data_IF_889712103760
#
_entry.id   IF_889712103760
#
_cell.length_a   1.000
_cell.length_b   1.000
_cell.length_c   1.000
_cell.angle_alpha   90.00
_cell.angle_beta   90.00
_cell.angle_gamma   90.00
#
_symmetry.space_group_name_H-M   'P 1'
#
loop_
_entity.id
_entity.type
_entity.pdbx_description
1 polymer ?
#
# COMPACT_ATOMS: atom_id res chain seq x y z
N UNK A 1 -31.71 15.15 -25.98
CA UNK A 1 -32.08 14.85 -24.38
C UNK A 1 -31.33 14.14 -23.70
N UNK A 2 -30.69 14.90 -22.80
CA UNK A 2 -29.52 14.36 -21.63
C UNK A 2 -30.15 12.94 -20.96
N UNK A 3 -29.95 11.80 -21.56
CA UNK A 3 -30.00 10.73 -20.82
C UNK A 3 -30.05 10.67 -19.35
N UNK A 4 -30.37 11.22 -18.24
CA UNK A 4 -30.67 11.30 -16.98
C UNK A 4 -30.59 10.00 -15.96
N UNK A 5 -30.36 9.30 -14.92
CA UNK A 5 -31.09 8.92 -13.82
C UNK A 5 -31.31 9.60 -11.89
N UNK A 6 -31.83 9.56 -11.81
CA UNK A 6 -32.07 9.76 -10.47
C UNK A 6 -31.09 8.85 -9.40
N UNK A 7 -30.96 9.26 -8.05
CA UNK A 7 -30.01 8.51 -7.46
C UNK A 7 -31.11 7.70 -6.58
N UNK A 8 -32.55 7.96 -6.94
CA UNK A 8 -33.51 7.45 -6.10
C UNK A 8 -33.88 6.15 -6.99
N UNK A 9 -34.05 6.30 -8.10
CA UNK A 9 -34.05 5.30 -9.34
C UNK A 9 -33.56 4.53 -9.21
N UNK A 10 -32.27 4.44 -8.99
CA UNK A 10 -31.10 3.82 -9.10
C UNK A 10 -30.72 3.04 -7.51
N UNK A 11 -31.06 3.28 -6.26
CA UNK A 11 -31.49 3.00 -5.31
C UNK A 11 -32.85 1.65 -5.42
N UNK A 12 -33.62 1.96 -5.82
CA UNK A 12 -34.78 1.19 -6.15
C UNK A 12 -34.34 -0.05 -7.04
N UNK A 13 -33.60 0.02 -8.06
CA UNK A 13 -33.05 -1.35 -8.92
C UNK A 13 -32.51 -1.75 -7.86
N UNK A 14 -31.35 -1.23 -7.41
CA UNK A 14 -30.48 -1.93 -6.27
C UNK A 14 -31.55 -2.92 -5.56
N UNK A 15 -32.09 -2.50 -4.69
CA UNK A 15 -32.94 -2.90 -3.71
C UNK A 15 -33.72 -4.32 -4.26
N UNK A 16 -34.27 -3.90 -5.29
CA UNK A 16 -34.91 -4.67 -6.16
C UNK A 16 -33.94 -5.98 -7.29
N UNK A 17 -32.68 -5.63 -6.80
CA UNK A 17 -32.01 -6.70 -7.28
C UNK A 17 -32.01 -6.55 -8.81
N UNK A 18 -32.71 -5.62 -9.68
CA UNK A 18 -32.61 -5.70 -10.96
C UNK A 18 -31.58 -4.59 -11.33
N UNK A 19 -30.57 -3.95 -10.61
CA UNK A 19 -29.67 -3.09 -11.27
C UNK A 19 -28.35 -3.76 -11.69
N UNK A 20 -27.97 -3.16 -13.09
CA UNK A 20 -26.66 -3.96 -13.71
C UNK A 20 -25.05 -3.04 -12.53
N UNK A 21 -24.47 -4.02 -11.93
CA UNK A 21 -23.67 -3.24 -11.22
C UNK A 21 -22.25 -3.78 -12.11
N UNK A 22 -21.34 -3.31 -12.23
CA UNK A 22 -19.58 -3.48 -12.57
C UNK A 22 -18.81 -2.57 -12.26
N UNK A 23 -17.36 -3.75 -11.76
CA UNK A 23 -16.63 -2.85 -11.60
C UNK A 23 -16.02 -2.07 -12.34
N UNK A 24 -15.37 -0.87 -12.32
CA UNK A 24 -14.35 0.08 -13.19
C UNK A 24 -13.52 -0.96 -13.99
N UNK A 25 -12.81 -1.94 -13.70
CA UNK A 25 -11.77 -3.17 -14.49
C UNK A 25 -12.61 -3.44 -15.38
N UNK A 26 -14.45 -4.73 -14.76
CA UNK A 26 -14.97 -5.21 -15.57
C UNK A 26 -15.55 -4.61 -17.13
N UNK A 27 -15.51 -2.99 -16.90
CA UNK A 27 -16.22 -1.73 -17.36
C UNK A 27 -15.14 -1.88 -18.58
N UNK A 28 -13.81 -2.00 -18.15
CA UNK A 28 -12.39 -1.04 -19.03
C UNK A 28 -12.01 -2.76 -19.82
N UNK A 29 -12.35 -3.96 -19.38
CA UNK A 29 -12.11 -5.16 -20.02
C UNK A 29 -13.06 -5.11 -21.61
N UNK A 30 -14.45 -4.89 -21.20
CA UNK A 30 -15.77 -5.29 -21.92
C UNK A 30 -15.41 -3.78 -22.92
N UNK A 31 -14.59 -3.28 -22.53
CA UNK A 31 -14.55 -1.44 -24.09
C UNK A 31 -13.20 -2.03 -25.06
N UNK A 32 -12.25 -3.04 -24.23
CA UNK A 32 -10.82 -3.15 -24.63
C UNK A 32 -10.85 -4.63 -25.72
N UNK A 33 -12.00 -5.19 -25.48
CA UNK A 33 -12.96 -6.17 -25.92
C UNK A 33 -13.54 -6.06 -27.17
N UNK A 34 -13.99 -4.76 -27.24
CA UNK A 34 -14.78 -3.97 -28.30
C UNK A 34 -16.41 -4.30 -28.24
N UNK A 35 -16.76 -4.33 -26.93
CA UNK A 35 -17.73 -4.08 -26.49
C UNK A 35 -18.51 -2.48 -26.15
N UNK A 36 -19.14 -2.24 -27.24
CA UNK A 36 -20.15 -1.11 -27.28
C UNK A 36 -21.24 -0.40 -25.80
N UNK A 37 -20.74 -0.37 -24.60
CA UNK A 37 -21.71 -0.13 -23.77
C UNK A 37 -22.12 1.36 -23.38
N UNK A 38 -23.43 1.17 -23.36
CA UNK A 38 -24.18 2.42 -23.71
C UNK A 38 -24.97 2.21 -22.38
N UNK A 39 -25.46 3.61 -21.93
CA UNK A 39 -26.36 4.41 -21.06
C UNK A 39 -27.11 3.27 -20.26
N UNK A 40 -27.96 2.63 -21.07
CA UNK A 40 -28.70 1.69 -20.43
C UNK A 40 -28.42 0.36 -19.85
N UNK A 41 -26.83 0.12 -20.42
CA UNK A 41 -26.27 -1.20 -19.90
C UNK A 41 -25.72 -1.27 -19.05
N UNK A 42 -25.19 -0.58 -17.82
CA UNK A 42 -24.85 -0.09 -16.90
C UNK A 42 -25.64 0.83 -16.09
N UNK A 43 -25.93 0.45 -14.84
CA UNK A 43 -26.63 1.16 -13.59
C UNK A 43 -25.77 1.95 -12.88
N UNK A 44 -24.81 1.17 -12.08
CA UNK A 44 -23.42 1.27 -11.11
C UNK A 44 -22.55 0.74 -11.61
N UNK A 45 -21.88 1.87 -11.47
CA UNK A 45 -20.08 1.16 -11.68
C UNK A 45 -19.48 1.61 -10.34
N UNK A 46 -19.24 0.57 -9.38
CA UNK A 46 -17.71 0.09 -8.51
C UNK A 46 -16.77 0.75 -8.65
N UNK A 47 -15.93 1.81 -8.21
CA UNK A 47 -14.89 2.37 -8.43
C UNK A 47 -13.82 1.92 -7.15
N UNK A 48 -12.86 1.33 -7.22
CA UNK A 48 -11.89 0.86 -5.86
C UNK A 48 -10.06 1.30 -6.05
N UNK A 49 -10.39 2.10 -5.05
CA UNK A 49 -9.02 3.09 -5.01
C UNK A 49 -7.75 2.02 -4.44
N UNK A 50 -7.19 1.35 -4.98
CA UNK A 50 -6.19 0.94 -4.30
C UNK A 50 -4.70 2.08 -4.17
N UNK A 51 -4.64 2.56 -2.76
CA UNK A 51 -3.45 3.76 -2.53
C UNK A 51 -2.83 3.01 -0.94
N UNK A 52 -1.52 3.24 -1.64
CA UNK A 52 -0.43 3.80 -0.14
C UNK A 52 -1.24 4.59 1.16
N UNK A 53 -1.44 3.98 1.86
CA UNK A 53 -2.13 4.89 2.92
C UNK A 53 -0.87 5.46 3.65
N UNK A 54 -1.00 6.70 4.00
CA UNK A 54 -0.46 7.76 4.98
C UNK A 54 -0.25 6.83 6.18
N UNK A 55 0.78 6.31 7.11
CA UNK A 55 0.08 6.40 8.42
C UNK A 55 0.01 4.91 8.80
N UNK A 56 0.70 3.78 7.59
CA UNK A 56 1.21 2.33 7.58
C UNK A 56 2.46 2.38 7.93
N UNK A 57 2.90 1.33 8.75
CA UNK A 57 4.37 1.37 8.82
C UNK A 57 4.29 -0.33 9.07
N UNK A 58 5.45 -1.57 8.63
CA UNK A 58 5.76 -2.71 9.21
C UNK A 58 6.87 -2.95 10.27
N UNK A 59 6.63 -3.50 11.05
CA UNK A 59 7.07 -4.04 12.21
C UNK A 59 7.81 -5.67 12.01
N UNK A 60 8.90 -5.49 11.92
CA UNK A 60 9.58 -6.57 11.43
C UNK A 60 10.79 -7.01 12.54
N UNK A 61 10.70 -8.40 12.78
CA UNK A 61 11.93 -9.12 13.53
C UNK A 61 12.43 -10.66 12.47
N UNK A 62 13.77 -10.61 12.26
CA UNK A 62 14.31 -11.76 11.75
C UNK A 62 15.79 -11.85 12.03
N UNK A 63 16.41 -12.68 11.93
CA UNK A 63 17.82 -12.89 11.67
C UNK A 63 18.55 -12.76 10.55
N UNK A 64 19.54 -11.51 10.81
CA UNK A 64 20.46 -11.15 9.67
C UNK A 64 21.78 -11.88 9.55
N UNK A 65 22.15 -11.99 11.49
CA UNK A 65 23.88 -12.77 11.13
C UNK A 65 23.76 -13.96 12.00
N UNK A 66 24.66 -14.27 12.34
CA UNK A 66 24.99 -15.39 13.61
C UNK A 66 25.18 -14.63 14.56
N UNK A 67 24.99 -15.34 15.92
CA UNK A 67 25.41 -14.16 17.30
C UNK A 67 26.24 -13.99 17.12
N UNK A 68 26.88 -13.05 18.31
CA UNK A 68 28.28 -12.22 18.64
C UNK A 68 28.66 -11.35 17.41
N UNK A 69 28.18 -11.60 15.97
CA UNK A 69 29.22 -11.33 14.72
C UNK A 69 28.77 -9.12 14.85
N UNK A 70 27.67 -9.05 15.06
CA UNK A 70 27.49 -7.77 14.81
C UNK A 70 26.67 -7.07 16.39
N UNK A 71 27.33 -5.42 16.13
CA UNK A 71 27.01 -4.95 18.06
C UNK A 71 25.65 -3.94 17.62
N UNK A 72 25.55 -3.54 16.63
CA UNK A 72 24.50 -3.09 16.27
C UNK A 72 24.15 -2.68 14.17
N UNK A 73 23.59 -2.49 13.72
CA UNK A 73 23.15 -2.24 12.46
C UNK A 73 22.87 -0.63 12.62
N UNK A 74 23.25 0.24 11.75
CA UNK A 74 22.82 1.28 11.70
C UNK A 74 22.38 1.60 10.10
N UNK A 75 22.46 1.23 9.14
CA UNK A 75 21.02 1.48 8.09
C UNK A 75 20.64 0.02 7.92
N UNK A 76 19.29 -0.41 7.44
CA UNK A 76 19.03 -1.51 6.59
C UNK A 76 17.69 -1.19 6.20
N UNK A 77 17.52 -1.70 4.91
CA UNK A 77 16.88 -1.62 3.82
C UNK A 77 16.56 -2.94 3.25
N UNK A 78 15.27 -2.92 2.91
CA UNK A 78 14.58 -4.23 2.43
C UNK A 78 13.92 -4.06 1.15
N UNK A 79 14.57 -4.25 0.18
CA UNK A 79 14.41 -3.76 -1.52
C UNK A 79 14.43 -2.37 -1.74
N UNK A 80 15.78 -1.70 -1.43
CA UNK A 80 15.96 -0.42 -1.00
C UNK A 80 14.44 0.29 0.08
N UNK A 81 13.80 -0.38 0.39
CA UNK A 81 13.12 0.97 1.22
C UNK A 81 14.14 0.82 2.22
N UNK A 82 14.33 2.08 3.00
CA UNK A 82 15.18 2.15 4.44
C UNK A 82 14.32 2.18 5.54
N UNK A 83 14.49 1.22 6.51
CA UNK A 83 13.92 0.81 7.66
C UNK A 83 14.37 1.45 8.99
N UNK A 84 13.72 1.74 10.15
CA UNK A 84 14.42 2.19 11.15
C UNK A 84 14.93 0.82 12.09
N UNK A 85 16.10 0.88 12.12
CA UNK A 85 17.02 -0.55 13.22
C UNK A 85 16.05 -0.12 14.73
N UNK A 86 15.93 -1.34 14.78
CA UNK A 86 15.25 -1.35 16.80
C UNK A 86 13.60 -1.83 16.71
N UNK A 87 12.85 -1.53 17.80
CA UNK A 87 13.29 -0.79 19.08
C UNK A 87 14.21 -1.91 20.14
N UNK A 88 14.80 -3.14 19.76
CA UNK A 88 15.18 -3.83 20.48
C UNK A 88 16.82 -4.09 20.35
N UNK A 89 18.02 -4.13 21.06
CA UNK A 89 18.90 -4.64 20.72
C UNK A 89 19.01 -5.91 20.63
N UNK A 90 18.93 -6.04 19.52
CA UNK A 90 19.29 -8.08 19.43
C UNK A 90 19.88 -8.51 18.88
N UNK A 91 21.00 -7.13 17.89
CA UNK A 91 21.45 -7.88 17.17
C UNK A 91 22.79 -8.23 17.44
N UNK A 92 23.39 -8.67 18.48
CA UNK A 92 24.19 -9.20 19.28
C UNK A 92 24.05 -11.05 19.26
N UNK A 93 22.71 -10.68 19.30
CA UNK A 93 22.15 -12.50 18.96
C UNK A 93 21.99 -12.56 17.26
N UNK A 94 22.14 -11.45 16.45
CA UNK A 94 21.99 -11.78 15.29
C UNK A 94 20.45 -11.40 14.47
N UNK A 95 19.90 -10.61 15.03
CA UNK A 95 18.26 -10.96 15.06
C UNK A 95 18.36 -9.32 14.96
N UNK A 96 17.66 -8.81 13.94
CA UNK A 96 17.16 -7.70 13.83
C UNK A 96 15.43 -6.76 14.23
N UNK A 97 15.32 -6.44 14.85
CA UNK A 97 13.96 -5.98 14.69
C UNK A 97 14.05 -4.19 13.94
N UNK A 98 12.95 -4.52 13.09
CA UNK A 98 12.83 -3.15 11.84
C UNK A 98 10.88 -2.68 11.54
N UNK A 99 11.45 -1.22 11.96
CA UNK A 99 10.44 -0.43 11.38
C UNK A 99 10.39 -0.16 10.21
N UNK A 100 9.28 -0.15 9.21
CA UNK A 100 9.66 0.44 8.22
C UNK A 100 8.29 0.72 7.21
N UNK A 101 8.34 2.58 6.80
CA UNK A 101 6.67 3.23 6.57
C UNK A 101 6.89 2.85 5.35
N UNK A 102 5.09 2.40 5.52
CA UNK A 102 4.42 2.15 3.83
C UNK A 102 4.61 3.10 2.64
N UNK A 103 4.33 4.35 3.15
CA UNK A 103 4.94 5.84 2.12
C UNK A 103 6.23 5.92 1.77
N UNK A 104 7.09 4.97 2.60
CA UNK A 104 8.57 5.01 2.14
C UNK A 104 9.06 4.70 0.82
N UNK A 105 9.98 5.47 0.19
CA UNK A 105 10.26 4.95 -1.34
C UNK A 105 11.67 4.05 -1.35
N UNK A 106 11.72 3.18 -2.36
CA UNK A 106 12.68 2.49 -2.59
C UNK A 106 13.99 3.31 -3.20
N UNK A 107 15.08 3.61 -3.08
CA UNK A 107 16.33 4.13 -3.39
C UNK A 107 16.77 3.07 -4.53
N UNK A 108 16.68 1.89 -5.04
CA UNK A 108 17.02 0.94 -5.87
C UNK A 108 16.10 0.59 -6.86
N UNK A 109 14.89 0.99 -6.59
CA UNK A 109 13.99 0.06 -7.23
C UNK A 109 12.78 1.24 -8.15
N UNK A 110 12.28 1.75 -9.70
CA UNK A 110 11.65 2.48 -9.56
C UNK A 110 10.51 2.57 -9.04
N UNK A 111 9.73 3.25 -9.16
CA UNK A 111 8.03 3.15 -8.75
C UNK A 111 7.95 1.92 -7.89
N UNK A 112 8.66 1.87 -6.40
CA UNK A 112 8.54 1.14 -5.68
C UNK A 112 8.35 2.03 -4.39
N UNK A 113 7.27 1.29 -3.52
CA UNK A 113 7.42 1.71 -2.40
C UNK A 113 7.70 0.59 -0.58
N UNK A 114 7.39 1.34 0.08
CA UNK A 114 7.42 0.27 1.48
C UNK A 114 5.68 -0.26 1.53
N UNK A 115 4.93 0.17 1.27
CA UNK A 115 3.58 -0.40 0.97
C UNK A 115 3.41 -1.79 -0.43
N UNK A 116 4.41 -1.34 -1.45
CA UNK A 116 4.34 -2.63 -2.56
C UNK A 116 5.27 -3.19 -1.95
N UNK A 117 6.56 -3.38 -1.06
CA UNK A 117 6.79 -4.30 -0.41
C UNK A 117 6.45 -5.49 0.79
N UNK A 118 5.61 -4.10 1.06
CA UNK A 118 4.53 -4.81 2.35
C UNK A 118 3.47 -6.27 1.53
N UNK A 119 3.32 -5.42 0.41
CA UNK A 119 2.14 -6.60 -0.55
C UNK A 119 2.75 -7.87 -0.96
N UNK A 120 4.29 -7.63 -1.40
CA UNK A 120 5.18 -8.79 -1.88
C UNK A 120 5.85 -9.91 -1.13
N UNK A 121 5.83 -9.28 0.52
CA UNK A 121 6.18 -9.92 1.62
C UNK A 121 4.92 -11.09 1.50
N UNK A 122 3.56 -10.29 2.17
CA UNK A 122 2.61 -10.88 2.16
C UNK A 122 2.38 -12.09 0.66
N UNK A 123 2.68 -11.94 -0.70
CA UNK A 123 2.28 -12.52 -1.42
C UNK A 123 3.59 -13.92 -1.30
N UNK A 124 4.41 -13.92 -0.41
CA UNK A 124 5.39 -14.73 0.01
C UNK A 124 6.79 -14.30 -0.85
N UNK A 125 6.67 -13.20 -1.61
CA UNK A 125 7.72 -12.94 -2.75
C UNK A 125 9.57 -12.67 -1.94
N UNK A 126 10.12 -13.66 -2.39
CA UNK A 126 11.91 -13.32 -1.68
C UNK A 126 12.06 -12.02 -2.42
N UNK A 127 12.75 -11.11 -1.03
CA UNK A 127 12.83 -9.72 -0.66
C UNK A 127 14.40 -9.72 -0.38
N UNK A 128 15.20 -8.58 -1.03
CA UNK A 128 16.61 -7.98 -0.48
C UNK A 128 16.42 -6.99 0.42
N UNK A 129 16.92 -8.18 1.46
CA UNK A 129 18.18 -7.02 2.88
C UNK A 129 18.87 -6.80 2.99
N UNK A 130 19.14 -5.38 3.28
CA UNK A 130 21.07 -5.18 2.71
C UNK A 130 20.79 -4.36 4.34
N UNK A 131 21.95 -4.45 5.01
CA UNK A 131 22.56 -3.66 6.48
C UNK A 131 23.78 -3.43 6.12
N UNK A 132 23.46 -2.62 7.17
CA UNK A 132 25.51 -1.65 7.29
C UNK A 132 25.25 -1.67 8.96
N UNK A 133 26.80 -1.68 9.46
CA UNK A 133 26.92 -2.21 11.37
C UNK A 133 27.57 -0.70 11.21
N UNK A 134 27.64 -0.59 12.32
CA UNK A 134 28.74 0.42 13.44
C UNK A 134 30.39 0.18 13.12
N UNK A 135 30.68 -1.35 12.67
CA UNK A 135 32.12 -1.82 12.63
C UNK A 135 32.04 -1.87 11.24
N UNK A 136 30.95 -1.22 10.15
CA UNK A 136 31.44 -1.19 8.91
C UNK A 136 30.52 -2.64 8.47
N UNK A 137 30.70 -3.37 8.73
CA UNK A 137 30.09 -4.59 8.61
C UNK A 137 28.94 -4.53 7.67
N UNK A 138 28.94 -4.86 5.94
CA UNK A 138 27.71 -4.69 5.10
C UNK A 138 27.41 -6.26 4.75
N UNK A 139 26.08 -6.45 5.20
CA UNK A 139 25.12 -8.19 4.66
C UNK A 139 24.48 -7.57 4.04
N UNK A 140 24.54 -8.44 3.22
CA UNK A 140 23.69 -8.67 2.14
C UNK A 140 22.25 -10.03 2.27
N UNK A 141 21.47 -10.43 1.79
CA UNK A 141 20.41 -11.50 2.28
C UNK A 141 19.14 -11.28 1.44
N UNK A 142 18.74 -12.40 0.37
CA UNK A 142 17.88 -12.79 -0.01
C UNK A 142 16.69 -13.83 1.14
N UNK A 143 15.52 -13.01 2.11
CA UNK A 143 14.61 -13.48 2.50
C UNK A 143 13.03 -13.71 2.41
N UNK A 144 12.24 -14.45 2.15
CA UNK A 144 10.91 -14.45 2.20
C UNK A 144 10.57 -14.30 3.52
N UNK A 145 8.89 -13.85 3.93
CA UNK A 145 8.16 -13.66 5.11
C UNK A 145 7.90 -14.91 6.21
N UNK A 146 8.47 -16.32 5.37
CA UNK A 146 8.82 -17.39 6.49
C UNK A 146 10.40 -17.11 7.10
N UNK A 147 11.14 -16.32 6.93
CA UNK A 147 12.10 -16.17 7.13
C UNK A 147 11.87 -15.51 8.92
N UNK A 148 10.99 -14.82 8.65
CA UNK A 148 10.82 -13.44 9.53
C UNK A 148 10.30 -14.17 10.66
N UNK A 149 10.80 -13.80 12.39
CA UNK A 149 10.69 -14.30 13.24
C UNK A 149 8.96 -13.75 14.05
N UNK A 150 8.99 -12.43 13.30
CA UNK A 150 7.33 -11.20 13.57
C UNK A 150 7.75 -10.81 12.16
N UNK A 151 6.22 -10.66 11.67
CA UNK A 151 5.83 -9.48 11.19
C UNK A 151 4.70 -8.97 11.38
N UNK A 152 4.32 -7.77 11.55
CA UNK A 152 3.00 -7.01 11.86
C UNK A 152 3.00 -5.72 10.76
N UNK A 153 1.80 -5.41 10.30
CA UNK A 153 1.56 -4.31 9.85
C UNK A 153 0.63 -3.44 11.00
N UNK A 154 0.90 -2.36 11.46
CA UNK A 154 0.39 -1.52 11.63
C UNK A 154 0.10 0.33 10.92
N UNK A 155 -1.26 0.54 11.64
CA UNK A 155 -1.78 1.25 10.85
C UNK A 155 -2.08 2.81 11.84
N UNK A 156 -1.84 4.02 11.76
CA UNK A 156 -2.49 4.61 12.83
C UNK A 156 -3.63 5.30 12.82
N UNK A 157 -4.18 5.00 11.42
CA UNK A 157 -5.53 5.12 10.72
C UNK A 157 -5.86 4.61 10.03
N UNK A 158 -6.44 3.51 10.51
CA UNK A 158 -7.40 2.36 9.67
C UNK A 158 -8.60 2.27 9.97
N UNK A 159 -9.45 1.79 9.17
CA UNK A 159 -11.19 1.72 8.87
C UNK A 159 -11.72 2.97 9.49
N UNK A 160 -11.85 4.32 8.38
CA UNK A 160 -12.49 5.08 8.70
C UNK A 160 -14.29 4.75 8.19
N UNK A 161 -14.35 4.69 9.37
CA UNK A 161 -16.02 4.96 8.85
C UNK A 161 -16.75 6.48 8.88
N UNK A 162 -16.93 6.78 7.91
CA UNK A 162 -17.28 8.37 8.24
C UNK A 162 -15.79 8.99 7.95
N UNK A 163 -14.97 9.03 6.75
CA UNK A 163 -13.95 9.50 6.44
C UNK A 163 -14.82 11.13 5.78
N UNK A 164 -14.46 12.62 6.64
CA UNK A 164 -14.46 13.41 5.83
C UNK A 164 -14.18 13.68 4.68
N UNK A 165 -15.30 14.02 3.66
CA UNK A 165 -15.01 14.68 2.33
C UNK A 165 -15.01 16.00 1.88
N UNK A 166 -14.40 16.59 2.11
CA UNK A 166 -14.21 17.89 1.93
C UNK A 166 -14.52 17.99 0.34
N UNK A 167 -16.03 18.78 0.08
CA UNK A 167 -16.76 19.25 -0.93
C UNK A 167 -16.64 20.61 -1.19
N UNK A 168 -15.87 21.21 -2.44
CA UNK A 168 -16.02 22.33 -2.43
C UNK A 168 -17.50 22.97 -3.20
N UNK A 169 -18.59 23.48 -2.43
CA UNK A 169 -20.16 23.43 -2.76
C UNK A 169 -20.07 24.67 -3.77
N UNK A 170 -18.87 25.47 -4.31
CA UNK A 170 -18.84 26.69 -5.25
C UNK A 170 -18.47 26.15 -6.49
N UNK A 171 -18.55 27.41 -7.27
CA UNK A 171 -18.47 27.38 -8.82
C UNK A 171 -16.58 27.90 -8.88
N UNK A 172 -16.12 28.20 -8.06
CA UNK A 172 -14.71 28.72 -7.97
C UNK A 172 -14.00 27.51 -7.63
N UNK A 173 -12.86 27.56 -8.01
CA UNK A 173 -11.10 27.08 -8.12
C UNK A 173 -11.05 26.89 -6.39
N UNK A 174 -10.46 26.44 -5.65
CA UNK A 174 -10.02 26.65 -4.00
C UNK A 174 -8.77 25.45 -3.95
N UNK A 175 -7.93 26.46 -4.09
CA UNK A 175 -6.47 25.96 -3.49
C UNK A 175 -6.69 25.04 -2.10
N UNK A 176 -5.89 24.15 -2.14
CA UNK A 176 -6.05 22.55 -0.94
C UNK A 176 -4.75 21.94 -1.07
N UNK A 177 -4.12 21.77 0.17
CA UNK A 177 -3.21 20.73 0.18
C UNK A 177 -3.48 19.55 -0.35
N UNK A 178 -4.31 19.07 -1.16
CA UNK A 178 -4.88 17.91 -2.38
C UNK A 178 -4.51 18.90 -3.88
N UNK A 179 -4.92 19.93 -3.59
CA UNK A 179 -4.61 21.13 -4.73
C UNK A 179 -3.26 20.97 -5.41
N UNK A 180 -2.26 20.29 -6.04
CA UNK A 180 -1.22 20.13 -6.20
C UNK A 180 -1.08 20.16 -7.68
N UNK A 181 -0.83 21.26 -8.36
CA UNK A 181 -0.63 21.39 -10.00
C UNK A 181 0.58 20.74 -9.67
N UNK A 182 1.09 19.98 -10.63
CA UNK A 182 2.99 20.25 -11.15
C UNK A 182 3.46 20.68 -11.36
#
# INVERSE_FOLDING_TARGET
MDKKRSLDEINAKIKEGKATILTVQELINKLDNGEKIRFKDVDVITTATNALMSGIAGIFSFRLSPPKKVRKFIEVSINGILGFPGPCPNEFLGIIDLILYGTEKSKTKDNYSGGMLFRDLVEGKEVRVRARSIEGLEIEKMLTIDDFQFARLMGTRQAIRNYFAMVNPTDKEVETIFSALP
#
